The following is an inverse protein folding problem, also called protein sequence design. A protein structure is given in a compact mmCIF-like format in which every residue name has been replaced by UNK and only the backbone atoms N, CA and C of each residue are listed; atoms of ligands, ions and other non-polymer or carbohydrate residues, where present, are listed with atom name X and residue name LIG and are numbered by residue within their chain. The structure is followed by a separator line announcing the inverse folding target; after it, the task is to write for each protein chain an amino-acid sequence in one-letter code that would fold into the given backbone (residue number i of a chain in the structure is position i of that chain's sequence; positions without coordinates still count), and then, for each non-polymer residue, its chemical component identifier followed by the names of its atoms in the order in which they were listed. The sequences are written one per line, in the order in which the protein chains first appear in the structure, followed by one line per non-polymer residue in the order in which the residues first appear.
data_IF_491830932508
#
_entry.id   IF_491830932508
#
_cell.length_a   1.000
_cell.length_b   1.000
_cell.length_c   1.000
_cell.angle_alpha   90.00
_cell.angle_beta   90.00
_cell.angle_gamma   90.00
#
_symmetry.space_group_name_H-M   'P 1'
#
loop_
_entity.id
_entity.type
_entity.pdbx_description
1 polymer ?
#
# COMPACT_ATOMS: atom_id res chain seq x y z
N UNK A 1 -0.61 12.81 -20.58
CA UNK A 1 -0.52 12.53 -19.29
C UNK A 1 0.27 11.24 -19.14
N UNK A 2 1.33 11.26 -18.57
CA UNK A 2 2.26 10.08 -18.22
C UNK A 2 1.94 9.57 -16.91
N UNK A 3 1.47 8.27 -17.08
CA UNK A 3 0.65 7.79 -15.83
C UNK A 3 2.11 7.09 -15.16
N UNK A 4 1.91 7.32 -13.96
CA UNK A 4 2.24 6.92 -12.86
C UNK A 4 2.42 5.30 -12.89
N UNK A 5 3.78 4.65 -12.54
CA UNK A 5 2.95 3.20 -12.64
C UNK A 5 3.12 2.86 -11.68
N UNK A 6 3.44 3.40 -10.08
CA UNK A 6 3.25 3.25 -9.19
C UNK A 6 1.14 3.56 -8.52
N UNK A 7 0.81 4.19 -9.26
CA UNK A 7 -0.50 4.17 -9.35
C UNK A 7 -1.41 3.41 -10.35
N UNK A 8 -0.74 3.04 -11.49
CA UNK A 8 -1.32 2.23 -12.05
C UNK A 8 -1.19 0.68 -11.65
N UNK A 9 0.05 0.32 -11.25
CA UNK A 9 -0.38 -1.38 -11.05
C UNK A 9 -0.07 -1.47 -9.46
N UNK A 10 -0.99 -0.42 -8.93
CA UNK A 10 -1.56 -0.67 -7.55
C UNK A 10 -2.28 -1.68 -7.26
N UNK A 11 -2.13 -3.10 -6.34
CA UNK A 11 -2.97 -4.15 -6.20
C UNK A 11 -4.15 -3.36 -5.92
N UNK A 12 -5.08 -3.68 -6.41
CA UNK A 12 -6.44 -3.50 -5.91
C UNK A 12 -7.56 -4.50 -5.39
N UNK A 13 -6.55 -5.92 -4.94
CA UNK A 13 -7.45 -6.83 -4.14
C UNK A 13 -5.91 -7.82 -3.30
N UNK A 14 -6.94 -7.78 -2.10
CA UNK A 14 -5.44 -8.56 -1.14
C UNK A 14 -4.43 -9.88 -2.15
N UNK A 15 -5.39 -10.22 -2.47
CA UNK A 15 -4.65 -11.84 -3.47
C UNK A 15 -3.45 -11.19 -4.13
N UNK A 16 -3.66 -10.05 -4.88
CA UNK A 16 -2.87 -9.21 -5.84
C UNK A 16 -1.75 -8.61 -5.36
N UNK A 17 -1.69 -8.55 -3.89
CA UNK A 17 -0.28 -8.34 -3.13
C UNK A 17 0.46 -9.15 -2.44
N UNK A 18 1.65 -9.10 -3.34
CA UNK A 18 2.90 -10.46 -3.02
C UNK A 18 3.49 -10.05 -1.66
N UNK A 19 3.91 -10.80 -1.16
CA UNK A 19 5.36 -10.94 -0.24
C UNK A 19 4.67 -10.72 0.96
N UNK A 20 3.39 -10.75 1.20
CA UNK A 20 2.76 -10.89 2.81
C UNK A 20 1.87 -11.52 2.98
N UNK A 21 1.85 -12.90 2.30
CA UNK A 21 0.86 -13.66 2.47
C UNK A 21 0.27 -14.07 3.68
N UNK A 22 0.45 -14.42 4.80
CA UNK A 22 0.14 -14.76 6.26
C UNK A 22 -0.61 -13.20 6.50
N UNK A 23 -0.51 -12.55 6.40
CA UNK A 23 -0.98 -10.88 6.45
C UNK A 23 -2.39 -10.75 5.44
N UNK A 24 -2.38 -11.06 4.26
CA UNK A 24 -3.52 -10.84 3.40
C UNK A 24 -4.16 -12.29 3.41
N UNK A 25 -3.64 -13.16 3.63
CA UNK A 25 -4.99 -14.20 3.77
C UNK A 25 -6.01 -13.75 5.14
N UNK A 26 -5.13 -13.43 6.36
CA UNK A 26 -6.48 -12.83 7.71
C UNK A 26 -7.16 -11.80 7.14
N UNK A 27 -6.63 -11.35 6.29
CA UNK A 27 -7.51 -9.37 6.33
C UNK A 27 -7.92 -9.82 4.98
N UNK A 28 -8.06 -10.84 4.36
CA UNK A 28 -9.09 -11.73 3.49
C UNK A 28 -10.68 -12.24 4.03
N UNK A 29 -10.10 -12.80 4.99
CA UNK A 29 -10.76 -13.22 6.18
C UNK A 29 -11.94 -12.28 6.96
N UNK A 30 -11.03 -11.03 7.39
CA UNK A 30 -12.18 -10.01 7.97
C UNK A 30 -13.16 -9.08 6.29
N UNK A 31 -12.48 -9.18 5.24
CA UNK A 31 -13.59 -8.80 4.32
C UNK A 31 -14.38 -9.75 3.60
N UNK A 32 -14.08 -10.71 4.44
CA UNK A 32 -14.92 -11.21 3.31
C UNK A 32 -16.53 -11.88 4.48
N UNK A 33 -15.96 -11.58 5.85
CA UNK A 33 -17.61 -11.86 6.97
C UNK A 33 -17.75 -10.49 7.41
N UNK A 34 -17.30 -9.21 6.69
CA UNK A 34 -17.18 -7.76 6.73
C UNK A 34 -17.17 -7.64 8.43
N UNK A 35 -16.38 -8.27 8.84
CA UNK A 35 -16.34 -8.18 10.33
C UNK A 35 -14.94 -7.97 10.63
N UNK A 36 -14.58 -6.32 10.51
CA UNK A 36 -13.26 -5.98 10.72
C UNK A 36 -13.19 -5.45 12.19
N UNK A 37 -11.93 -5.49 12.58
CA UNK A 37 -11.36 -4.72 14.18
C UNK A 37 -11.05 -3.46 13.58
N UNK A 38 -10.94 -2.98 14.50
CA UNK A 38 -10.12 -1.52 13.99
C UNK A 38 -8.75 -2.33 13.87
N UNK A 39 -7.55 -1.81 12.56
CA UNK A 39 -6.27 -2.21 11.91
C UNK A 39 -5.23 -1.75 12.65
N UNK A 40 -4.05 -2.27 12.51
CA UNK A 40 -2.42 -1.02 12.77
C UNK A 40 -1.80 -2.01 12.12
N UNK A 41 -1.25 -1.47 10.53
CA UNK A 41 -0.01 -1.79 9.90
C UNK A 41 1.30 -1.42 10.34
N UNK A 42 1.99 -2.21 10.64
CA UNK A 42 3.57 -1.20 11.34
C UNK A 42 4.11 -2.24 10.75
N UNK A 43 5.54 -1.57 10.08
CA UNK A 43 6.76 -2.26 9.05
C UNK A 43 7.14 -1.07 8.16
N UNK A 44 8.44 -0.99 7.08
CA UNK A 44 9.10 0.19 6.72
C UNK A 44 7.65 0.50 5.76
N UNK A 45 8.46 1.37 5.13
CA UNK A 45 8.09 2.01 3.77
C UNK A 45 7.97 1.10 2.49
N UNK A 46 7.18 1.06 1.72
CA UNK A 46 7.26 0.64 0.66
C UNK A 46 6.38 -1.03 0.72
N UNK A 47 6.22 -1.64 1.73
CA UNK A 47 5.89 -3.29 1.85
C UNK A 47 4.43 -3.13 1.76
N UNK A 48 3.93 -2.37 1.64
CA UNK A 48 2.06 -2.82 0.52
C UNK A 48 0.92 -2.31 1.87
N UNK A 49 1.21 -1.05 2.87
CA UNK A 49 0.73 -0.96 4.02
C UNK A 49 -0.46 0.10 3.65
N UNK A 50 -0.48 1.02 2.89
CA UNK A 50 -1.46 1.90 2.24
C UNK A 50 -2.28 0.97 0.90
N UNK A 51 -1.38 0.09 0.36
CA UNK A 51 -1.91 -1.00 -0.93
C UNK A 51 -3.17 -1.84 0.10
N UNK A 52 -2.98 -2.29 1.26
CA UNK A 52 -3.90 -3.19 1.72
C UNK A 52 -5.08 -2.00 1.95
N UNK A 53 -4.56 -1.47 2.68
CA UNK A 53 -6.28 -0.57 3.62
C UNK A 53 -7.07 -0.22 2.04
N UNK A 54 -6.50 0.24 0.96
CA UNK A 54 -6.97 0.62 -0.28
C UNK A 54 -7.36 -0.48 -1.01
N UNK A 55 -6.86 -1.50 -1.18
CA UNK A 55 -7.69 -3.17 -1.54
C UNK A 55 -8.91 -3.60 -0.87
N UNK A 56 -8.34 -3.25 1.12
CA UNK A 56 -9.78 -3.56 1.60
C UNK A 56 -11.01 -2.85 1.09
N UNK A 57 -10.91 -1.53 1.02
CA UNK A 57 -12.05 -0.97 0.90
C UNK A 57 -12.55 -0.90 -0.25
N UNK A 58 -11.74 -1.27 -1.53
CA UNK A 58 -12.41 -2.12 -2.86
C UNK A 58 -12.75 -3.43 -2.69
N UNK A 59 -12.49 -4.19 -2.25
CA UNK A 59 -12.82 -5.27 -1.79
C UNK A 59 -14.45 -5.04 -0.94
N UNK A 60 -14.39 -4.60 -0.03
CA UNK A 60 -15.81 -4.14 0.59
C UNK A 60 -16.84 -3.32 -0.01
N UNK A 61 -16.31 -2.38 -0.51
CA UNK A 61 -17.34 -1.19 -1.05
C UNK A 61 -17.52 -1.28 -2.39
N UNK A 62 -17.00 -1.92 -3.67
CA UNK A 62 -17.07 -1.89 -4.79
C UNK A 62 -16.53 -0.47 -5.48
N UNK A 63 -17.36 -0.17 -6.41
CA UNK A 63 -17.11 1.03 -6.83
C UNK A 63 -17.80 2.36 -6.39
N UNK A 64 -18.53 2.35 -4.76
CA UNK A 64 -18.24 3.03 -3.70
C UNK A 64 -17.52 3.47 -2.99
N UNK A 65 -16.26 2.46 -3.37
CA UNK A 65 -15.03 2.48 -2.09
C UNK A 65 -14.65 4.07 -1.40
N UNK A 66 -14.97 4.84 -3.05
CA UNK A 66 -14.32 6.17 -2.18
C UNK A 66 -14.93 6.93 -1.32
N UNK A 67 -16.33 6.83 -1.42
CA UNK A 67 -17.84 7.37 -0.40
C UNK A 67 -17.37 7.07 1.02
N UNK A 68 -16.39 5.89 1.30
CA UNK A 68 -16.57 4.93 2.53
C UNK A 68 -15.23 4.65 2.89
N UNK A 69 -14.01 5.25 2.21
CA UNK A 69 -12.91 5.76 3.06
C UNK A 69 -12.63 7.41 3.07
N UNK A 70 -11.86 7.28 4.13
CA UNK A 70 -11.17 8.58 4.40
C UNK A 70 -9.78 8.50 4.84
N UNK A 71 -9.00 8.84 3.71
CA UNK A 71 -7.40 8.95 3.88
C UNK A 71 -7.15 10.50 3.93
N UNK A 72 -6.22 9.90 4.88
CA UNK A 72 -5.37 11.19 6.21
C UNK A 72 -3.78 10.97 5.98
N UNK A 73 -2.99 12.04 5.55
CA UNK A 73 -1.56 11.58 5.78
C UNK A 73 -1.03 12.45 7.73
N UNK A 74 -1.30 11.63 8.35
CA UNK A 74 -1.37 12.35 9.74
C UNK A 74 0.06 13.12 10.12
N UNK A 75 1.18 13.37 9.47
CA UNK A 75 2.70 14.25 9.16
C UNK A 75 1.77 15.38 8.62
N UNK A 76 0.78 15.70 7.61
CA UNK A 76 0.52 16.60 7.00
C UNK A 76 -0.72 17.48 8.07
N UNK A 77 -1.47 16.32 8.86
CA UNK A 77 -2.61 16.47 9.51
C UNK A 77 -2.42 16.48 11.27
N UNK A 78 -1.00 16.75 11.45
CA UNK A 78 -0.57 16.91 12.84
C UNK A 78 -1.21 17.48 13.82
N UNK A 79 -2.22 18.17 13.37
CA UNK A 79 -2.98 19.12 14.09
C UNK A 79 -4.15 18.47 14.87
N UNK A 80 -4.26 18.46 16.35
CA UNK A 80 -5.41 18.03 17.07
C UNK A 80 -6.75 18.40 16.12
N UNK A 81 -6.64 19.69 15.52
CA UNK A 81 -8.08 19.42 14.86
C UNK A 81 -8.53 19.33 13.68
N UNK A 82 -7.69 18.40 13.04
CA UNK A 82 -7.96 17.65 11.69
C UNK A 82 -8.80 16.04 12.17
N UNK A 83 -8.12 15.54 13.59
CA UNK A 83 -8.68 14.53 14.28
C UNK A 83 -10.34 14.55 14.60
N UNK A 84 -10.17 16.08 15.36
CA UNK A 84 -11.69 16.17 15.97
C UNK A 84 -12.78 16.89 14.84
N UNK A 85 -12.30 17.41 13.77
CA UNK A 85 -13.04 17.71 12.49
C UNK A 85 -13.65 16.56 11.90
N UNK A 86 -12.35 16.40 10.71
CA UNK A 86 -12.67 15.98 9.56
C UNK A 86 -13.22 14.06 9.71
N UNK A 87 -12.19 13.50 10.80
CA UNK A 87 -12.46 12.19 11.02
C UNK A 87 -13.52 12.37 11.76
N UNK A 88 -14.11 13.23 12.89
CA UNK A 88 -15.14 13.00 13.41
C UNK A 88 -16.13 12.85 12.89
N UNK A 89 -16.51 13.82 11.57
CA UNK A 89 -17.26 14.20 10.62
C UNK A 89 -17.71 13.24 9.92
N UNK A 90 -16.88 13.11 9.62
CA UNK A 90 -16.37 11.53 8.37
C UNK A 90 -17.33 10.08 9.00
N UNK A 91 -16.89 10.12 10.48
CA UNK A 91 -17.41 9.20 11.29
C UNK A 91 -18.97 8.97 11.93
N UNK A 92 -19.37 10.41 11.72
CA UNK A 92 -20.96 10.34 11.77
C UNK A 92 -21.60 9.62 11.01
N UNK A 93 -21.18 10.00 9.53
CA UNK A 93 -21.74 9.42 8.41
C UNK A 93 -21.72 7.35 8.69
N UNK A 94 -22.96 7.50 7.47
CA UNK A 94 -23.50 6.16 7.56
C UNK A 94 -22.62 5.19 6.07
N UNK A 95 -22.39 4.05 6.04
CA UNK A 95 -21.82 3.28 5.18
C UNK A 95 -23.39 3.25 4.14
N UNK A 96 -22.47 2.71 2.85
CA UNK A 96 -23.72 1.60 1.90
C UNK A 96 -23.83 0.64 2.50
N UNK A 97 -25.62 0.39 2.31
CA UNK A 97 -26.23 -1.27 3.34
C UNK A 97 -25.79 -2.15 3.19
N UNK A 98 -25.06 -2.61 2.15
CA UNK A 98 -24.30 -3.93 2.69
C UNK A 98 -23.36 -4.03 3.48
N UNK A 99 -22.48 -3.05 4.05
CA UNK A 99 -21.34 -2.75 4.84
C UNK A 99 -21.35 -2.10 5.91
N UNK A 100 -21.25 -2.95 7.10
CA UNK A 100 -21.82 -2.28 8.30
C UNK A 100 -21.19 -0.87 8.69
N UNK A 101 -19.75 -0.56 8.42
CA UNK A 101 -19.27 0.33 8.47
C UNK A 101 -18.47 1.28 7.43
N UNK A 102 -18.09 2.29 7.62
CA UNK A 102 -16.79 3.02 6.94
C UNK A 102 -15.50 2.86 7.68
N UNK A 103 -13.97 2.93 6.73
CA UNK A 103 -12.97 3.40 6.97
C UNK A 103 -12.51 4.12 7.11
N UNK A 104 -11.73 4.15 8.33
CA UNK A 104 -10.70 5.78 8.36
C UNK A 104 -9.31 5.29 8.07
N UNK A 105 -8.64 5.35 7.42
CA UNK A 105 -7.42 5.06 6.78
C UNK A 105 -6.49 6.36 7.42
N UNK A 106 -5.41 6.09 8.37
CA UNK A 106 -4.21 7.31 8.79
C UNK A 106 -3.15 6.88 8.78
N UNK A 107 -2.57 7.41 7.36
CA UNK A 107 -1.16 7.26 7.33
C UNK A 107 0.02 7.61 8.21
N UNK A 108 1.39 7.03 8.61
CA UNK A 108 2.19 7.84 9.39
C UNK A 108 1.42 8.29 11.09
N UNK A 109 0.78 7.60 11.27
CA UNK A 109 0.06 7.18 12.77
C UNK A 109 1.05 7.86 13.73
N UNK A 110 2.46 7.26 13.80
CA UNK A 110 3.08 7.49 14.73
C UNK A 110 3.76 9.24 14.86
N UNK A 111 3.77 9.67 13.44
CA UNK A 111 3.81 11.57 14.10
C UNK A 111 3.13 12.44 14.40
N UNK A 112 1.83 11.81 15.08
CA UNK A 112 0.44 11.95 15.85
C UNK A 112 1.55 12.45 16.99
N UNK A 113 1.18 13.83 17.48
CA UNK A 113 1.14 14.27 18.95
C UNK A 113 0.44 13.52 20.02
N UNK A 114 1.05 13.24 21.33
CA UNK A 114 0.26 12.45 22.56
C UNK A 114 -1.07 12.79 22.72
N UNK A 115 -1.42 14.49 22.37
CA UNK A 115 -2.67 14.92 22.76
C UNK A 115 -3.74 14.44 21.38
N UNK A 116 -3.32 14.60 20.14
CA UNK A 116 -3.80 13.84 19.28
C UNK A 116 -4.48 12.98 19.56
N UNK A 117 -3.11 11.57 19.44
CA UNK A 117 -3.45 10.23 20.00
C UNK A 117 -4.62 10.43 20.95
N UNK A 118 -5.05 10.96 21.98
CA UNK A 118 -5.49 10.74 22.95
C UNK A 118 -6.87 11.14 22.50
N UNK A 119 -7.02 11.88 21.37
CA UNK A 119 -8.54 12.76 20.84
C UNK A 119 -8.94 11.35 19.51
N UNK A 120 -7.85 10.67 19.14
CA UNK A 120 -8.77 9.83 18.21
C UNK A 120 -8.72 8.67 19.04
N UNK A 121 -8.33 8.10 20.40
CA UNK A 121 -8.48 7.14 20.95
C UNK A 121 -10.34 7.01 21.17
N UNK A 122 -10.57 8.49 21.77
CA UNK A 122 -11.98 8.30 22.06
C UNK A 122 -13.06 8.58 21.14
N UNK A 123 -12.63 8.96 19.69
CA UNK A 123 -13.02 8.66 18.78
C UNK A 123 -13.11 7.38 18.47
N UNK A 124 -12.18 6.35 18.57
CA UNK A 124 -12.05 5.12 18.13
C UNK A 124 -13.33 4.45 18.98
N UNK A 125 -13.23 4.95 20.36
CA UNK A 125 -14.69 4.35 20.98
C UNK A 125 -15.35 4.78 20.69
N UNK A 126 -16.21 5.72 20.51
CA UNK A 126 -17.51 6.63 20.13
C UNK A 126 -18.05 6.40 19.22
N UNK A 127 -17.33 5.63 17.72
CA UNK A 127 -17.86 5.29 16.54
C UNK A 127 -17.32 4.13 16.39
N UNK A 128 -17.18 3.22 17.33
CA UNK A 128 -17.03 1.64 17.06
C UNK A 128 -18.29 0.97 16.02
N UNK A 129 -19.02 1.09 16.56
CA UNK A 129 -20.05 0.41 15.70
C UNK A 129 -20.14 0.59 14.61
N UNK A 130 -19.95 2.29 13.16
CA UNK A 130 -20.39 2.81 12.36
C UNK A 130 -18.77 3.01 11.76
N UNK A 131 -17.36 2.90 12.26
CA UNK A 131 -16.16 2.97 11.72
C UNK A 131 -15.01 2.01 11.86
N UNK A 132 -14.25 1.84 11.19
CA UNK A 132 -13.69 1.02 11.27
C UNK A 132 -11.73 2.00 11.26
N UNK A 133 -11.00 1.99 12.27
CA UNK A 133 -10.44 2.75 11.93
C UNK A 133 -8.97 1.68 11.20
N UNK A 134 -7.60 2.46 10.28
CA UNK A 134 -6.43 1.63 9.72
C UNK A 134 -5.38 2.58 9.93
N UNK A 135 -4.79 1.76 11.20
CA UNK A 135 -3.50 2.94 11.23
C UNK A 135 -2.43 2.43 10.30
N UNK A 136 -1.81 2.82 9.58
CA UNK A 136 -0.31 2.71 9.56
C UNK A 136 1.18 3.73 10.19
N UNK A 137 1.79 3.18 10.41
CA UNK A 137 3.01 3.50 11.34
C UNK A 137 4.07 2.51 10.50
N UNK A 138 5.26 3.12 10.85
CA UNK A 138 6.56 2.47 11.10
C UNK A 138 6.85 1.61 11.81
N UNK A 139 6.78 2.49 13.10
CA UNK A 139 6.94 1.42 14.42
C UNK A 139 5.56 1.46 15.42
N UNK A 140 5.17 0.61 16.17
CA UNK A 140 3.87 0.28 16.90
C UNK A 140 3.86 0.73 18.39
N UNK A 141 5.31 0.77 18.54
CA UNK A 141 6.12 1.63 19.76
C UNK A 141 5.55 2.91 19.81
N UNK A 142 5.58 3.63 18.74
CA UNK A 142 5.25 5.21 18.90
C UNK A 142 3.89 5.63 19.04
N UNK A 143 2.84 4.21 19.06
CA UNK A 143 1.19 4.54 19.41
C UNK A 143 1.37 3.94 21.05
N UNK A 144 0.38 5.05 21.35
CA UNK A 144 -0.11 5.11 22.63
C UNK A 144 -0.42 3.80 23.12
N UNK A 145 -0.17 2.66 23.99
CA UNK A 145 -1.15 1.84 24.41
C UNK A 145 -2.45 1.20 24.60
N UNK A 146 -3.33 2.33 24.47
CA UNK A 146 -4.81 2.44 24.68
C UNK A 146 -4.89 2.38 23.18
N UNK A 147 -4.46 2.83 22.26
CA UNK A 147 -5.12 2.46 20.97
C UNK A 147 -4.67 1.18 20.19
N UNK A 148 -3.51 0.88 20.70
CA UNK A 148 -2.98 -0.39 20.53
C UNK A 148 -3.50 -1.61 21.13
N UNK A 149 -4.23 -1.71 21.91
CA UNK A 149 -4.96 -2.78 22.53
C UNK A 149 -6.59 -2.33 22.06
N UNK A 150 -6.79 -1.50 21.33
CA UNK A 150 -8.20 -1.74 20.61
C UNK A 150 -8.04 -2.10 19.23
N UNK A 151 -6.46 -2.03 18.27
CA UNK A 151 -6.06 -2.68 17.13
C UNK A 151 -6.11 -4.41 17.16
N UNK A 152 -6.23 -5.12 15.94
CA UNK A 152 -5.59 -6.25 15.51
C UNK A 152 -4.17 -5.80 14.84
N UNK A 153 -3.34 -6.11 15.21
CA UNK A 153 -1.85 -5.19 14.97
C UNK A 153 -0.98 -6.13 13.76
N UNK A 154 -0.91 -5.71 12.55
CA UNK A 154 -0.36 -6.21 11.45
C UNK A 154 1.30 -6.22 11.06
N UNK A 155 2.03 -6.50 11.21
CA UNK A 155 3.44 -6.68 10.85
C UNK A 155 4.54 -6.69 9.86
N UNK A 156 4.12 -5.94 9.40
CA UNK A 156 4.33 -6.04 7.56
C UNK A 156 6.65 -6.08 7.63
N UNK A 157 6.30 -6.90 6.78
CA UNK A 157 7.61 -7.43 6.97
C UNK A 157 8.66 -6.98 5.45
N UNK A 158 9.91 -6.37 5.25
CA UNK A 158 10.52 -6.08 4.47
C UNK A 158 9.85 -7.45 3.40
N UNK A 159 9.78 -7.10 2.12
CA UNK A 159 9.49 -7.81 0.65
C UNK A 159 11.14 -8.79 0.49
N UNK A 160 10.75 -9.89 0.28
CA UNK A 160 11.78 -10.88 0.00
C UNK A 160 12.25 -10.25 -1.75
N UNK A 161 13.90 -10.41 -1.57
CA UNK A 161 14.25 -9.59 -2.90
C UNK A 161 13.52 -10.34 -4.48
N UNK A 162 13.82 -11.74 -4.06
CA UNK A 162 13.35 -12.30 -5.68
C UNK A 162 11.53 -12.07 -5.69
N UNK A 163 10.64 -12.25 -4.73
CA UNK A 163 9.55 -10.91 -5.24
C UNK A 163 9.61 -9.73 -5.95
N UNK A 164 10.35 -9.13 -5.10
CA UNK A 164 10.69 -7.60 -6.03
C UNK A 164 10.82 -7.91 -7.09
N UNK A 165 11.95 -8.48 -7.68
CA UNK A 165 12.27 -8.93 -8.93
C UNK A 165 11.71 -9.04 -9.75
N UNK A 166 10.48 -10.09 -9.80
CA UNK A 166 9.59 -10.74 -10.02
C UNK A 166 8.96 -9.95 -10.48
N UNK A 167 8.18 -9.09 -9.40
CA UNK A 167 7.55 -7.65 -9.89
C UNK A 167 7.83 -6.72 -10.94
N UNK A 168 9.14 -6.13 -10.64
CA UNK A 168 9.51 -5.52 -11.53
C UNK A 168 9.27 -5.83 -13.01
N UNK A 169 10.18 -7.25 -13.03
CA UNK A 169 10.21 -7.81 -14.40
C UNK A 169 7.98 -8.30 -14.77
N UNK A 170 7.42 -8.36 -14.24
CA UNK A 170 6.17 -8.20 -14.49
C UNK A 170 6.03 -6.87 -15.31
N UNK A 171 5.83 -5.87 -14.42
CA UNK A 171 5.68 -4.17 -14.70
C UNK A 171 6.46 -4.02 -15.91
N UNK A 172 7.86 -4.23 -16.34
CA UNK A 172 7.98 -3.86 -17.22
C UNK A 172 7.83 -4.89 -18.73
N UNK A 173 7.58 -5.86 -18.48
CA UNK A 173 6.76 -7.15 -19.54
C UNK A 173 5.59 -6.14 -19.77
N UNK A 174 4.47 -5.51 -19.01
CA UNK A 174 3.69 -4.94 -19.39
C UNK A 174 3.18 -3.50 -20.08
N UNK A 175 4.41 -3.40 -19.73
CA UNK A 175 5.04 -1.94 -20.66
C UNK A 175 5.43 -1.99 -21.62
N UNK A 176 5.83 -3.23 -21.96
CA UNK A 176 6.91 -3.93 -23.29
C UNK A 176 8.22 -3.63 -23.55
N UNK A 177 9.07 -4.13 -22.43
CA UNK A 177 10.32 -3.64 -22.21
C UNK A 177 10.53 -4.49 -21.44
N UNK A 178 11.86 -4.96 -22.01
CA UNK A 178 12.65 -6.39 -21.94
C UNK A 178 13.14 -5.82 -20.46
N UNK A 179 13.41 -6.31 -18.89
CA UNK A 179 13.81 -6.00 -18.03
C UNK A 179 14.97 -7.38 -17.82
N UNK A 180 16.30 -7.59 -17.90
CA UNK A 180 17.14 -8.49 -17.24
C UNK A 180 17.02 -8.39 -15.85
N UNK A 181 16.92 -9.88 -15.08
CA UNK A 181 16.83 -10.46 -13.59
C UNK A 181 18.48 -9.54 -13.21
N UNK A 182 19.27 -8.88 -13.73
CA UNK A 182 20.79 -8.62 -13.56
C UNK A 182 20.67 -6.69 -13.47
N UNK A 183 19.29 -6.65 -14.15
CA UNK A 183 19.03 -4.79 -14.57
C UNK A 183 17.84 -4.83 -12.83
N UNK A 184 16.91 -5.61 -12.74
CA UNK A 184 15.79 -5.75 -11.73
C UNK A 184 16.58 -5.76 -10.35
N UNK A 185 17.83 -6.13 -10.34
CA UNK A 185 18.52 -6.33 -9.49
C UNK A 185 19.43 -5.38 -8.95
N UNK A 186 19.90 -4.68 -9.48
CA UNK A 186 20.37 -3.27 -9.29
C UNK A 186 19.01 -2.56 -9.17
N UNK A 187 18.13 -2.53 -9.69
CA UNK A 187 17.13 -1.48 -8.61
C UNK A 187 16.41 -1.78 -8.01
N UNK A 188 16.48 -3.06 -7.00
CA UNK A 188 16.37 -3.70 -5.88
C UNK A 188 17.41 -3.12 -4.71
N UNK A 189 18.46 -3.19 -5.62
CA UNK A 189 19.69 -2.47 -4.53
C UNK A 189 20.01 -1.15 -4.25
N UNK A 190 19.43 -0.75 -5.34
CA UNK A 190 19.04 0.66 -5.44
C UNK A 190 17.71 1.18 -4.13
N UNK A 191 17.06 0.48 -4.62
CA UNK A 191 15.76 1.00 -3.94
C UNK A 191 15.38 0.50 -2.25
N UNK A 192 16.61 -0.41 -1.86
CA UNK A 192 16.93 -1.02 -0.29
C UNK A 192 15.37 -1.83 -0.36
N UNK A 193 15.10 -2.71 -0.66
CA UNK A 193 13.66 -3.10 -1.22
C UNK A 193 12.64 -2.29 -0.87
N UNK A 194 12.57 -0.98 -0.83
CA UNK A 194 11.27 -0.14 -1.27
C UNK A 194 10.17 -0.37 -2.26
N UNK A 195 9.31 -1.11 -2.59
CA UNK A 195 8.82 -1.36 -3.79
C UNK A 195 8.10 0.33 -4.47
N UNK A 196 7.72 1.03 -4.08
CA UNK A 196 7.62 2.56 -4.64
C UNK A 196 8.61 2.75 -5.27
N UNK A 197 9.50 3.16 -4.46
CA UNK A 197 11.43 3.42 -4.80
C UNK A 197 11.81 2.65 -6.25
N UNK A 198 11.17 1.14 -6.00
CA UNK A 198 11.72 0.44 -7.18
C UNK A 198 11.24 0.62 -8.44
N UNK A 199 10.14 0.74 -8.23
CA UNK A 199 8.86 0.96 -9.34
C UNK A 199 8.84 2.49 -9.80
N UNK A 200 9.17 3.90 -9.32
CA UNK A 200 9.83 4.99 -9.69
C UNK A 200 11.30 4.75 -10.40
N UNK A 201 12.17 4.45 -10.26
CA UNK A 201 13.67 4.19 -10.60
C UNK A 201 13.14 3.07 -12.15
N UNK A 202 12.49 2.03 -12.33
CA UNK A 202 12.13 1.80 -13.23
C UNK A 202 11.49 2.59 -14.31
N UNK A 203 10.81 3.05 -13.78
CA UNK A 203 9.99 3.77 -14.68
C UNK A 203 11.25 4.74 -15.43
N UNK A 204 11.52 5.64 -14.40
CA UNK A 204 12.67 6.25 -14.92
C UNK A 204 13.88 5.74 -15.45
N UNK A 205 14.10 4.05 -15.51
CA UNK A 205 14.88 3.47 -16.62
C UNK A 205 13.80 3.46 -18.01
N UNK A 206 12.76 3.48 -17.91
CA UNK A 206 12.05 3.41 -18.69
C UNK A 206 12.45 4.10 -19.85
N UNK A 207 12.31 5.35 -19.65
CA UNK A 207 12.44 6.67 -20.23
C UNK A 207 13.39 7.15 -21.11
N UNK A 208 14.46 6.29 -20.60
CA UNK A 208 15.61 6.36 -21.22
C UNK A 208 16.43 4.93 -22.14
N UNK A 209 14.84 3.96 -22.52
CA UNK A 209 15.02 2.57 -22.71
C UNK A 209 15.51 2.60 -24.29
N UNK A 210 16.80 1.41 -24.98
CA UNK A 210 16.69 1.55 -26.34
C UNK A 210 15.48 0.46 -26.83
N UNK A 211 15.80 1.14 -28.20
CA UNK A 211 14.69 -0.18 -28.89
C UNK A 211 15.24 -1.40 -29.37
N UNK A 212 14.85 -2.34 -28.82
CA UNK A 212 15.43 -4.08 -29.09
C UNK A 212 14.02 -4.76 -28.90
N UNK A 213 13.67 -5.82 -30.01
CA UNK A 213 13.13 -6.32 -30.00
C UNK A 213 13.35 -7.76 -28.95
N UNK A 214 12.67 -8.29 -28.36
CA UNK A 214 12.46 -9.14 -27.56
C UNK A 214 11.59 -9.82 -27.15
N UNK A 215 11.32 -11.24 -26.11
CA UNK A 215 10.52 -11.92 -25.97
C UNK A 215 10.87 -12.44 -24.20
N UNK A 216 10.27 -11.81 -23.75
CA UNK A 216 10.69 -12.49 -21.99
C UNK A 216 9.35 -13.37 -21.51
N UNK A 217 9.80 -14.68 -21.02
CA UNK A 217 9.30 -15.57 -20.28
C UNK A 217 9.36 -14.80 -18.80
N UNK A 218 8.00 -14.34 -18.45
CA UNK A 218 7.97 -14.29 -16.55
C UNK A 218 8.32 -15.58 -15.62
N UNK A 219 8.26 -14.94 -14.90
CA UNK A 219 8.63 -16.00 -14.03
C UNK A 219 7.36 -16.85 -13.51
N UNK A 220 6.13 -16.35 -13.74
CA UNK A 220 4.97 -17.12 -14.22
C UNK A 220 4.44 -17.85 -15.27
N UNK A 221 5.02 -17.82 -16.12
CA UNK A 221 4.90 -18.86 -17.46
C UNK A 221 3.98 -17.59 -18.31
N UNK A 222 4.34 -16.41 -18.13
CA UNK A 222 3.66 -15.92 -19.53
C UNK A 222 4.47 -15.10 -20.47
N UNK A 223 3.83 -15.17 -21.73
CA UNK A 223 5.39 -14.69 -22.67
C UNK A 223 4.85 -13.01 -22.82
N UNK A 224 5.77 -12.30 -22.97
CA UNK A 224 5.77 -11.11 -23.78
C UNK A 224 6.32 -10.60 -24.79
N UNK A 225 5.89 -10.07 -26.42
CA UNK A 225 6.88 -9.36 -26.73
C UNK A 225 7.10 -7.94 -26.32
N UNK A 226 8.37 -7.64 -26.74
CA UNK A 226 9.10 -6.57 -26.19
C UNK A 226 9.75 -5.54 -26.97
N UNK A 227 9.64 -4.63 -27.02
CA UNK A 227 10.30 -3.45 -28.13
C UNK A 227 10.74 -2.83 -27.77
N UNK A 228 11.37 -2.32 -26.34
CA UNK A 228 12.84 -1.53 -25.87
C UNK A 228 13.35 -2.76 -24.53
N UNK A 229 14.82 -2.10 -24.49
CA UNK A 229 15.19 -3.00 -23.18
C UNK A 229 15.82 -1.72 -22.57
N UNK A 230 16.01 -2.97 -20.96
CA UNK A 230 16.52 -2.21 -19.93
C UNK A 230 17.78 -2.91 -19.52
N UNK A 231 18.68 -2.24 -20.31
CA UNK A 231 20.06 -2.75 -19.76
C UNK A 231 20.81 -2.24 -18.41
N UNK A 232 21.54 -3.31 -17.40
CA UNK A 232 22.41 -2.63 -16.35
C UNK A 232 22.88 -1.62 -16.74
N UNK A 233 23.26 -1.56 -17.22
CA UNK A 233 24.10 0.05 -17.70
C UNK A 233 23.17 0.97 -17.60
N UNK A 234 22.42 0.91 -18.13
CA UNK A 234 21.21 1.85 -18.43
C UNK A 234 21.15 2.60 -16.35
N UNK A 235 20.34 1.49 -15.95
CA UNK A 235 20.11 1.66 -14.47
C UNK A 235 21.17 1.64 -13.72
N UNK A 236 22.63 1.55 -13.66
CA UNK A 236 23.57 2.26 -13.13
C UNK A 236 23.55 3.94 -13.61
N UNK A 237 23.58 4.20 -14.70
CA UNK A 237 23.47 5.50 -14.59
C UNK A 237 22.07 6.65 -14.41
N UNK A 238 21.26 5.55 -13.45
CA UNK A 238 20.26 6.61 -12.96
C UNK A 238 20.30 6.26 -11.51
N UNK A 239 20.56 5.29 -10.93
CA UNK A 239 20.67 4.60 -9.71
C UNK A 239 22.25 5.40 -9.19
#
# INVERSE_FOLDING_TARGET
MIEIWTEKYRPKRLDEIKGQDDIMSRLQAFVANKNMPHLMFSGPAGVGKTTAALAIAHQLYGDTWRDNILELNASDARGIDVIRGAVKDFARTRAVEDVPFKIIYLDESDALTKEAQDALRRIMEDYVQTTRFILSCNYSSKIIPPIQSRCAIFRFKPLPKDTVIEMLIEIAAKEKYLLSWKAAELIYEASEGDMRKAENLLQACASVAKKEKGSIDTPFGKKYETEFSIDPSQVSAIV
#
